data_IF_559469747795
#
_entry.id   IF_559469747795
#
_cell.length_a   1.000
_cell.length_b   1.000
_cell.length_c   1.000
_cell.angle_alpha   90.00
_cell.angle_beta   90.00
_cell.angle_gamma   90.00
#
_symmetry.space_group_name_H-M   'P 1'
#
loop_
_entity.id
_entity.type
_entity.pdbx_description
1 polymer ?
#
# COMPACT_ATOMS: atom_id res chain seq x y z
N UNK A 1 3.83 -6.89 9.45
CA UNK A 1 3.58 -6.74 7.98
C UNK A 1 3.06 -7.35 6.96
N UNK A 2 4.22 -8.94 7.12
CA UNK A 2 3.87 -10.02 6.40
C UNK A 2 2.28 -10.45 6.10
N UNK A 3 2.03 -10.95 7.28
CA UNK A 3 0.41 -11.69 7.51
C UNK A 3 -0.28 -10.57 7.26
N UNK A 4 -0.19 -8.97 7.38
CA UNK A 4 -1.51 -8.34 7.38
C UNK A 4 -1.27 -8.41 5.39
N UNK A 5 -0.06 -8.25 5.01
CA UNK A 5 0.04 -8.12 3.30
C UNK A 5 -0.31 -9.29 2.72
N UNK A 6 -0.40 -10.65 3.45
CA UNK A 6 -1.00 -11.87 2.73
C UNK A 6 -2.39 -11.42 2.72
N UNK A 7 -3.36 -11.03 4.31
CA UNK A 7 -4.62 -11.03 3.86
C UNK A 7 -4.90 -9.93 3.26
N UNK A 8 -4.48 -8.70 2.65
CA UNK A 8 -4.95 -7.59 1.94
C UNK A 8 -4.70 -7.92 0.79
N UNK A 9 -3.93 -8.64 -0.09
CA UNK A 9 -3.22 -8.98 -1.30
C UNK A 9 -3.00 -10.36 -1.92
N UNK A 10 -2.78 -11.19 -0.91
CA UNK A 10 -2.54 -12.58 -1.17
C UNK A 10 -1.33 -13.03 -1.19
N UNK A 11 -0.27 -12.06 -1.21
CA UNK A 11 1.12 -12.64 -0.74
C UNK A 11 1.88 -11.94 0.23
N UNK A 12 2.50 -12.77 0.70
CA UNK A 12 3.61 -12.59 1.87
C UNK A 12 4.37 -11.47 1.35
N UNK A 13 4.74 -10.42 1.88
CA UNK A 13 5.72 -9.69 1.92
C UNK A 13 6.21 -9.12 3.34
N UNK A 14 7.25 -8.92 3.27
CA UNK A 14 7.66 -7.69 4.72
C UNK A 14 7.46 -6.04 4.18
N UNK A 15 7.38 -6.17 2.93
CA UNK A 15 7.46 -4.41 2.40
C UNK A 15 6.17 -4.09 1.85
N UNK A 16 5.85 -2.33 2.02
CA UNK A 16 4.42 -2.06 1.81
C UNK A 16 4.90 -0.86 0.99
N UNK A 17 6.35 -0.68 -0.08
CA UNK A 17 6.33 0.01 -1.01
C UNK A 17 5.71 -0.57 -2.21
N UNK A 18 5.62 -0.18 -3.68
CA UNK A 18 5.26 -0.83 -5.00
C UNK A 18 6.43 -1.64 -5.41
N UNK A 19 6.14 -2.11 -6.34
CA UNK A 19 6.76 -2.80 -7.61
C UNK A 19 7.95 -3.69 -6.79
N UNK A 20 9.00 -4.06 -6.98
CA UNK A 20 10.05 -4.05 -6.80
C UNK A 20 11.18 -2.96 -6.59
N UNK A 21 12.24 -3.74 -5.52
CA UNK A 21 13.51 -2.56 -5.13
C UNK A 21 14.79 -3.40 -5.50
N UNK A 22 15.57 -2.94 -6.09
CA UNK A 22 17.05 -3.53 -6.30
C UNK A 22 18.03 -2.86 -5.53
N UNK A 23 18.44 -3.95 -4.26
CA UNK A 23 19.24 -2.81 -3.65
C UNK A 23 20.50 -3.67 -3.54
N UNK A 24 21.90 -3.23 -4.69
CA UNK A 24 23.16 -3.84 -4.62
C UNK A 24 22.87 -5.25 -5.25
N UNK A 25 22.35 -5.41 -5.96
CA UNK A 25 21.84 -6.92 -6.79
C UNK A 25 21.25 -7.72 -5.88
N UNK A 26 20.52 -7.28 -4.74
CA UNK A 26 19.41 -7.81 -4.04
C UNK A 26 18.20 -7.22 -4.31
N UNK A 27 16.97 -7.89 -4.87
CA UNK A 27 16.12 -7.86 -5.29
C UNK A 27 14.60 -8.23 -3.90
N UNK A 28 14.30 -7.00 -3.56
CA UNK A 28 13.22 -7.02 -2.63
C UNK A 28 11.90 -6.55 -3.37
N UNK A 29 10.84 -7.76 -3.02
CA UNK A 29 9.43 -7.66 -3.33
C UNK A 29 8.62 -6.81 -2.73
N UNK A 30 7.61 -5.33 -3.29
CA UNK A 30 6.93 -5.13 -2.30
C UNK A 30 5.07 -5.57 -2.97
N UNK A 31 4.62 -4.69 -2.91
CA UNK A 31 3.13 -5.01 -3.19
C UNK A 31 3.14 -4.63 -5.05
N UNK A 32 2.59 -5.68 -5.77
CA UNK A 32 2.49 -5.78 -6.80
C UNK A 32 1.40 -4.96 -8.22
N UNK A 33 0.23 -4.88 -7.37
CA UNK A 33 -0.89 -4.24 -7.61
C UNK A 33 -1.59 -3.61 -6.85
N UNK A 34 -2.89 -2.49 -7.31
CA UNK A 34 -3.38 -2.06 -6.65
C UNK A 34 -4.46 -2.73 -5.66
N UNK A 35 -4.01 -2.83 -4.62
CA UNK A 35 -4.98 -3.98 -3.56
C UNK A 35 -6.55 -3.43 -3.93
N UNK A 36 -7.47 -4.17 -3.70
CA UNK A 36 -9.17 -3.93 -3.48
C UNK A 36 -9.33 -3.47 -1.85
N UNK A 37 -8.46 -3.55 -0.90
CA UNK A 37 -8.46 -2.60 0.41
C UNK A 37 -7.29 -2.55 1.08
N UNK A 38 -6.66 -1.25 1.20
CA UNK A 38 -5.88 -0.49 1.09
C UNK A 38 -5.11 -0.49 2.89
N UNK A 39 -4.06 -0.30 2.97
CA UNK A 39 -3.71 0.05 4.28
C UNK A 39 -3.36 1.13 4.40
N UNK A 40 -3.07 1.70 5.40
CA UNK A 40 -1.90 2.82 6.39
C UNK A 40 -1.27 2.20 7.24
N UNK A 41 -0.11 2.95 7.66
CA UNK A 41 0.26 2.90 9.08
C UNK A 41 0.73 4.08 9.92
N UNK A 42 0.62 4.49 11.16
CA UNK A 42 1.40 5.38 11.57
C UNK A 42 2.30 5.72 12.26
N UNK A 43 3.19 4.45 11.44
CA UNK A 43 5.02 4.34 11.17
C UNK A 43 5.21 5.38 9.82
N UNK A 44 4.39 6.02 9.79
CA UNK A 44 4.95 6.66 8.23
C UNK A 44 5.29 8.09 8.71
N UNK A 45 4.25 8.62 10.27
CA UNK A 45 4.59 10.08 10.42
C UNK A 45 5.81 10.14 11.24
N UNK A 46 6.23 8.68 11.59
CA UNK A 46 7.83 8.45 12.61
C UNK A 46 8.85 8.08 11.53
N UNK A 47 8.83 8.05 10.09
CA UNK A 47 9.48 7.98 8.83
C UNK A 47 10.24 6.42 9.58
N UNK A 48 9.84 5.67 9.54
CA UNK A 48 10.11 4.17 9.96
C UNK A 48 9.95 3.22 9.01
N UNK A 49 8.77 3.38 7.97
CA UNK A 49 8.04 3.02 7.28
C UNK A 49 7.27 4.00 5.76
N UNK A 50 7.55 3.25 4.60
CA UNK A 50 6.88 3.57 3.47
C UNK A 50 5.96 3.40 3.12
N UNK A 51 4.40 3.53 3.17
CA UNK A 51 3.37 2.82 2.20
C UNK A 51 3.72 2.76 0.72
N UNK A 52 3.84 2.13 0.18
CA UNK A 52 3.53 2.88 -1.13
C UNK A 52 1.90 2.88 -1.93
N UNK A 53 1.73 3.50 -2.86
CA UNK A 53 0.73 3.91 -3.56
C UNK A 53 -0.38 2.93 -4.30
N UNK A 54 -0.01 1.63 -4.37
CA UNK A 54 -0.86 0.20 -4.19
C UNK A 54 -1.51 0.04 -3.15
N UNK A 55 -1.33 0.60 -1.59
CA UNK A 55 -1.77 0.11 -0.50
C UNK A 55 -2.65 1.42 -0.19
N UNK A 56 -1.80 2.51 -0.19
CA UNK A 56 -2.64 4.09 -0.12
C UNK A 56 -3.95 4.33 -1.08
N UNK A 57 -4.14 3.97 -2.00
CA UNK A 57 -4.82 4.03 -3.10
C UNK A 57 -5.43 2.39 -3.50
N UNK A 58 -6.40 2.34 -2.41
CA UNK A 58 -7.00 0.68 -2.59
C UNK A 58 -8.05 1.00 -3.83
N UNK A 59 -8.52 0.30 -4.41
CA UNK A 59 -9.50 -0.10 -5.29
C UNK A 59 -11.16 0.40 -4.68
N UNK A 60 -11.58 -0.08 -3.39
CA UNK A 60 -12.88 0.66 -2.44
C UNK A 60 -11.93 1.28 -1.67
N UNK A 61 -12.54 2.63 -1.18
CA UNK A 61 -12.34 3.48 0.05
C UNK A 61 -12.53 2.76 1.43
N UNK A 62 -11.39 1.75 1.28
CA UNK A 62 -11.73 1.54 2.97
C UNK A 62 -10.16 0.97 2.68
N UNK A 63 -9.84 1.02 3.95
CA UNK A 63 -8.14 0.87 4.77
C UNK A 63 -7.96 0.29 5.70
N UNK A 64 -7.22 -0.37 6.21
CA UNK A 64 -6.45 -0.68 7.38
C UNK A 64 -5.62 0.42 7.68
N UNK A 65 -6.01 0.53 8.87
CA UNK A 65 -5.09 1.40 9.71
C UNK A 65 -3.96 0.69 11.05
N UNK A 66 -2.80 0.35 10.63
CA UNK A 66 -2.03 -0.34 11.06
C UNK A 66 -1.31 1.14 12.58
N UNK A 67 -1.06 0.66 13.43
CA UNK A 67 -0.64 1.11 15.30
C UNK A 67 0.36 0.38 14.77
N UNK A 68 1.17 0.97 16.09
CA UNK A 68 1.76 -0.14 16.85
C UNK A 68 1.41 -1.68 17.86
N UNK A 69 0.04 -1.59 17.96
CA UNK A 69 -0.76 -2.16 18.76
C UNK A 69 -1.83 -2.76 17.75
N UNK A 70 -2.34 -2.43 17.46
CA UNK A 70 -3.66 -2.47 16.83
C UNK A 70 -4.38 -2.04 15.53
N UNK A 71 -4.98 -2.71 14.75
CA UNK A 71 -5.62 -2.42 13.28
C UNK A 71 -7.03 -1.90 13.46
N UNK A 72 -7.01 -0.95 12.94
CA UNK A 72 -8.40 0.03 12.89
C UNK A 72 -9.02 0.06 10.93
N UNK A 73 -10.23 -0.12 11.31
CA UNK A 73 -10.82 -0.24 9.49
C UNK A 73 -11.13 1.09 9.99
N UNK A 74 -10.91 2.11 8.09
CA UNK A 74 -11.11 3.72 8.13
C UNK A 74 -11.90 3.23 6.70
N UNK A 75 -12.71 3.24 6.78
CA UNK A 75 -13.98 3.69 5.17
C UNK A 75 -14.62 5.28 4.86
N UNK A 76 -14.98 5.37 3.84
CA UNK A 76 -15.52 6.45 2.92
C UNK A 76 -16.63 6.23 2.56
N UNK A 77 -17.61 6.86 2.20
CA UNK A 77 -18.50 6.69 0.92
C UNK A 77 -18.17 7.85 -0.22
N UNK A 78 -17.14 8.41 0.01
CA UNK A 78 -16.54 9.44 -1.19
C UNK A 78 -16.06 8.33 -1.96
N UNK A 79 -16.20 8.26 -3.31
CA UNK A 79 -15.13 7.47 -4.15
C UNK A 79 -13.90 8.42 -5.17
N UNK A 80 -13.86 10.06 -4.89
CA UNK A 80 -13.01 10.32 -5.16
C UNK A 80 -11.61 10.40 -4.37
N UNK A 81 -12.02 9.92 -3.27
CA UNK A 81 -10.14 9.35 -2.83
C UNK A 81 -10.11 8.46 -2.61
N UNK A 82 -10.33 7.35 -4.10
CA UNK A 82 -9.12 6.77 -4.81
C UNK A 82 -9.44 6.84 -6.13
N UNK A 83 -8.40 6.24 -6.88
CA UNK A 83 -8.01 6.61 -8.07
C UNK A 83 -8.22 5.35 -8.60
N UNK A 84 -8.61 4.88 -9.92
CA UNK A 84 -8.04 3.48 -10.83
C UNK A 84 -6.68 3.25 -11.41
N UNK A 85 -6.07 2.18 -11.66
CA UNK A 85 -4.36 2.48 -11.90
C UNK A 85 -4.01 2.68 -13.22
N UNK A 86 -5.33 3.28 -13.92
CA UNK A 86 -4.96 4.03 -15.03
C UNK A 86 -4.35 5.08 -15.13
N UNK A 87 -4.41 5.68 -13.83
CA UNK A 87 -3.94 6.74 -13.59
C UNK A 87 -2.67 7.59 -12.19
N UNK A 88 -1.88 5.95 -12.26
CA UNK A 88 -0.42 5.63 -11.34
C UNK A 88 0.15 6.89 -11.53
N UNK A 89 0.91 7.76 -10.25
CA UNK A 89 1.55 9.01 -10.05
C UNK A 89 3.18 8.69 -11.20
N UNK A 90 3.32 7.61 -11.02
CA UNK A 90 4.23 6.81 -11.98
C UNK A 90 4.30 6.94 -13.82
N UNK A 91 2.69 6.64 -14.57
CA UNK A 91 2.37 6.63 -15.36
C UNK A 91 2.37 7.97 -15.87
N UNK A 92 1.65 9.20 -14.68
CA UNK A 92 1.63 10.00 -14.94
C UNK A 92 3.12 10.89 -15.30
N UNK A 93 4.08 10.58 -14.58
CA UNK A 93 5.35 11.37 -14.62
C UNK A 93 6.05 10.90 -16.14
N UNK A 94 5.54 9.54 -16.50
CA UNK A 94 5.90 8.88 -17.65
C UNK A 94 5.28 9.79 -19.35
N UNK A 95 4.26 10.74 -19.16
CA UNK A 95 3.65 11.80 -19.80
C UNK A 95 4.17 12.72 -20.03
#
# INVERSE_FOLDING_TARGET
>A
QCLTNLLITGFATPHCFDGEKDISGLKLYGIRHQASIGFLSSLEIYRLLEVGWYLKNPKSPIWILGSETHLTVIFSRERALVELDNETPLKQALK
#
